data_IF_157776373807
#
_entry.id   IF_157776373807
#
_cell.length_a   1.000
_cell.length_b   1.000
_cell.length_c   1.000
_cell.angle_alpha   90.00
_cell.angle_beta   90.00
_cell.angle_gamma   90.00
#
_symmetry.space_group_name_H-M   'P 1'
#
loop_
_entity.id
_entity.type
_entity.pdbx_description
1 polymer ?
#
# COMPACT_ATOMS: atom_id res chain seq x y z
N UNK A 1 4.44 -12.29 41.50
CA UNK A 1 5.08 -11.29 42.14
C UNK A 1 5.14 -9.91 40.68
N UNK A 2 4.76 -8.95 41.38
CA UNK A 2 4.48 -7.33 40.57
C UNK A 2 4.53 -7.96 39.08
N UNK A 3 3.65 -6.43 38.76
CA UNK A 3 2.66 -5.23 39.40
C UNK A 3 1.73 -4.72 37.93
N UNK A 4 0.66 -4.15 38.51
CA UNK A 4 0.02 -3.08 37.53
C UNK A 4 0.60 -2.08 37.01
N UNK A 5 0.29 -1.55 35.67
CA UNK A 5 -0.54 -0.66 35.01
C UNK A 5 -0.37 -0.30 33.73
N UNK A 6 -1.28 0.22 32.96
CA UNK A 6 -2.34 0.82 33.19
C UNK A 6 -2.97 1.01 31.49
N UNK A 7 -4.12 1.67 31.81
CA UNK A 7 -5.14 2.10 30.39
C UNK A 7 -4.87 3.56 30.43
N UNK A 8 -4.72 3.87 28.94
CA UNK A 8 -5.40 5.51 29.04
C UNK A 8 -5.48 5.47 27.08
N UNK A 9 -7.03 5.73 26.97
CA UNK A 9 -7.32 6.17 26.21
C UNK A 9 -7.03 7.34 26.39
N UNK A 10 -6.88 8.41 24.99
CA UNK A 10 -7.06 9.49 24.08
C UNK A 10 -7.63 9.82 23.64
N UNK A 11 -9.74 10.10 23.57
CA UNK A 11 -10.48 10.70 22.45
C UNK A 11 -10.54 12.11 21.99
N UNK A 12 -10.23 12.59 21.26
CA UNK A 12 -10.08 13.91 20.99
C UNK A 12 -11.33 13.75 19.75
N UNK A 13 -12.57 13.87 19.62
CA UNK A 13 -12.78 14.82 18.61
C UNK A 13 -13.16 15.92 18.70
N UNK A 14 -13.16 16.59 17.41
CA UNK A 14 -13.87 17.91 17.30
C UNK A 14 -13.85 18.33 15.42
N UNK A 15 -15.05 18.39 15.10
CA UNK A 15 -15.40 18.55 13.81
C UNK A 15 -15.16 20.47 13.64
N UNK A 16 -15.30 20.64 12.23
CA UNK A 16 -16.30 21.74 11.03
C UNK A 16 -15.96 21.61 10.26
N UNK A 17 -17.15 22.24 9.57
CA UNK A 17 -16.62 22.59 7.68
C UNK A 17 -16.65 24.09 7.46
N UNK A 18 -16.30 24.29 6.53
CA UNK A 18 -16.72 25.38 5.29
C UNK A 18 -16.68 24.95 4.02
N UNK A 19 -17.81 25.53 2.90
CA UNK A 19 -17.52 25.43 2.16
C UNK A 19 -17.46 27.12 1.12
N UNK A 20 -16.84 27.24 0.56
CA UNK A 20 -16.55 28.68 -0.86
C UNK A 20 -15.52 27.84 -1.62
N UNK A 21 -16.00 28.14 -3.02
CA UNK A 21 -16.59 29.23 -3.86
C UNK A 21 -16.31 29.96 -4.18
N UNK A 22 -15.75 29.88 -6.00
CA UNK A 22 -15.79 31.19 -6.65
C UNK A 22 -15.97 30.41 -8.13
N UNK A 23 -17.06 31.26 -9.03
CA UNK A 23 -17.13 31.24 -10.05
C UNK A 23 -15.95 32.18 -10.65
N UNK A 24 -16.02 32.02 -11.93
CA UNK A 24 -15.29 32.96 -13.01
C UNK A 24 -16.05 32.88 -14.51
N UNK A 25 -17.07 33.57 -14.78
CA UNK A 25 -17.56 33.39 -16.22
C UNK A 25 -16.89 34.30 -16.87
N UNK A 26 -16.55 33.85 -18.31
CA UNK A 26 -16.26 35.23 -19.08
C UNK A 26 -17.04 34.50 -20.10
N UNK A 27 -17.41 35.55 -21.40
CA UNK A 27 -18.68 35.24 -22.64
C UNK A 27 -18.12 35.26 -23.31
N UNK A 28 -19.63 34.27 -24.47
CA UNK A 28 -19.54 34.31 -25.63
C UNK A 28 -18.65 33.64 -26.99
N UNK A 29 -19.66 33.26 -27.60
CA UNK A 29 -19.53 33.12 -29.21
C UNK A 29 -18.05 32.56 -29.99
N UNK A 30 -18.07 31.48 -30.84
CA UNK A 30 -18.13 32.11 -32.07
C UNK A 30 -18.08 30.32 -32.57
N UNK A 31 -18.96 30.13 -34.02
CA UNK A 31 -19.25 28.99 -34.51
C UNK A 31 -17.50 28.53 -35.39
N UNK A 32 -17.52 26.93 -35.27
CA UNK A 32 -16.56 26.80 -36.82
C UNK A 32 -16.24 25.54 -36.24
N UNK A 33 -16.53 24.58 -37.19
CA UNK A 33 -16.45 23.42 -37.87
C UNK A 33 -15.28 22.92 -37.91
N UNK A 34 -14.86 22.30 -36.95
CA UNK A 34 -13.32 21.37 -36.66
C UNK A 34 -13.35 20.26 -36.31
N UNK A 35 -12.78 19.24 -37.37
CA UNK A 35 -12.66 18.17 -36.70
C UNK A 35 -11.54 17.88 -36.06
N UNK A 36 -11.76 17.83 -34.38
CA UNK A 36 -10.70 16.95 -33.76
C UNK A 36 -11.17 15.86 -32.80
N UNK A 37 -10.01 14.56 -33.02
CA UNK A 37 -10.50 13.83 -32.19
C UNK A 37 -10.46 13.51 -30.99
N UNK A 38 -11.47 12.88 -30.69
CA UNK A 38 -11.65 12.58 -28.87
C UNK A 38 -10.79 11.86 -28.45
N UNK A 39 -9.64 12.40 -28.70
CA UNK A 39 -8.59 11.85 -27.58
C UNK A 39 -9.03 11.21 -26.28
N UNK A 40 -9.34 10.47 -26.08
CA UNK A 40 -9.47 9.80 -24.92
C UNK A 40 -8.03 9.23 -24.19
N UNK A 41 -7.85 10.31 -23.31
CA UNK A 41 -6.70 9.82 -22.39
C UNK A 41 -6.97 8.61 -21.69
N UNK A 42 -6.57 7.10 -22.35
CA UNK A 42 -6.32 6.46 -21.52
C UNK A 42 -5.57 6.57 -20.75
N UNK A 43 -5.65 6.78 -19.65
CA UNK A 43 -4.37 6.68 -18.23
C UNK A 43 -3.88 5.21 -18.74
N UNK A 44 -2.81 5.45 -18.96
CA UNK A 44 -2.05 3.52 -19.07
C UNK A 44 -1.92 3.04 -17.87
N UNK A 45 -2.63 2.95 -17.40
CA UNK A 45 -3.19 1.94 -15.79
C UNK A 45 -2.07 0.79 -16.10
N UNK A 46 -0.72 1.55 -15.46
CA UNK A 46 0.78 0.34 -15.43
C UNK A 46 0.26 -0.68 -14.29
N UNK A 47 -0.11 -1.16 -14.42
CA UNK A 47 -0.59 -2.48 -13.73
C UNK A 47 0.38 -3.08 -13.23
N UNK A 48 0.96 -2.89 -11.96
CA UNK A 48 1.90 -3.44 -11.13
C UNK A 48 1.68 -4.89 -11.18
N UNK A 49 2.49 -5.46 -11.50
CA UNK A 49 2.41 -7.11 -11.66
C UNK A 49 2.79 -7.74 -10.08
N UNK A 50 1.70 -9.05 -10.03
CA UNK A 50 2.06 -9.69 -8.36
C UNK A 50 2.83 -10.72 -8.40
N UNK A 51 3.25 -10.73 -6.93
CA UNK A 51 4.23 -12.23 -7.07
C UNK A 51 3.39 -12.32 -5.24
N UNK A 52 2.85 -13.72 -5.07
CA UNK A 52 2.21 -13.70 -4.21
C UNK A 52 2.98 -15.15 -3.08
N UNK A 53 3.32 -14.80 -1.83
CA UNK A 53 3.99 -15.72 -0.93
C UNK A 53 2.82 -15.78 0.26
N UNK A 54 2.98 -17.22 0.45
CA UNK A 54 2.64 -17.64 1.78
C UNK A 54 3.42 -17.14 2.77
N UNK A 55 3.04 -16.92 4.32
CA UNK A 55 4.06 -16.31 5.21
C UNK A 55 4.97 -17.48 5.78
N UNK A 56 4.22 -18.63 5.77
CA UNK A 56 5.08 -19.65 6.53
C UNK A 56 6.09 -20.33 5.41
N UNK A 57 5.91 -19.82 3.76
CA UNK A 57 6.93 -19.93 3.14
C UNK A 57 8.44 -19.20 2.91
N UNK A 58 8.43 -18.04 3.58
CA UNK A 58 9.02 -16.86 3.39
C UNK A 58 9.78 -16.71 5.14
N UNK A 59 9.86 -17.05 6.32
CA UNK A 59 10.16 -17.26 7.23
C UNK A 59 11.79 -17.38 7.22
N UNK A 60 12.54 -16.06 7.62
CA UNK A 60 14.20 -16.45 7.49
C UNK A 60 14.44 -16.97 6.19
N UNK A 61 14.05 -16.65 5.11
CA UNK A 61 14.69 -16.69 4.11
C UNK A 61 14.68 -15.39 3.35
N UNK A 62 15.20 -15.52 2.04
CA UNK A 62 15.88 -14.30 1.33
C UNK A 62 14.35 -14.22 0.14
N UNK A 63 13.77 -13.10 0.09
CA UNK A 63 12.53 -12.72 -0.88
C UNK A 63 13.50 -11.63 -2.09
N UNK A 64 13.29 -12.18 -3.09
CA UNK A 64 13.46 -11.60 -4.09
C UNK A 64 12.06 -10.89 -5.01
N UNK A 65 11.99 -9.09 -5.00
CA UNK A 65 11.07 -9.01 -5.46
C UNK A 65 11.37 -7.75 -6.59
N UNK A 66 11.04 -7.72 -7.75
CA UNK A 66 11.37 -7.22 -9.22
C UNK A 66 10.51 -5.59 -8.75
N UNK A 67 11.46 -4.79 -8.66
CA UNK A 67 10.71 -3.09 -8.39
C UNK A 67 9.38 -2.90 -9.26
N UNK A 68 9.16 -3.58 -9.97
CA UNK A 68 7.63 -3.57 -10.77
C UNK A 68 6.91 -4.71 -10.42
N UNK A 69 6.92 -4.72 -9.57
CA UNK A 69 5.90 -5.78 -8.43
C UNK A 69 6.10 -5.80 -7.15
N UNK A 70 4.42 -6.09 -7.13
CA UNK A 70 4.19 -6.06 -6.06
C UNK A 70 4.31 -7.45 -4.91
N UNK A 71 4.61 -7.24 -4.01
CA UNK A 71 4.36 -8.77 -2.94
C UNK A 71 3.14 -9.04 -2.40
N UNK A 72 2.05 -9.84 -2.52
CA UNK A 72 1.04 -9.98 -1.98
C UNK A 72 1.13 -11.30 -0.84
N UNK A 73 1.16 -10.92 0.58
CA UNK A 73 0.87 -12.36 1.17
C UNK A 73 -0.45 -13.23 1.26
N UNK A 74 -0.31 -14.27 1.14
CA UNK A 74 -1.19 -15.02 1.08
C UNK A 74 -1.73 -15.10 2.34
N UNK A 75 -2.54 -14.45 2.78
CA UNK A 75 -3.35 -14.55 4.13
C UNK A 75 -4.95 -15.03 4.01
N UNK A 76 -5.63 -15.78 5.07
CA UNK A 76 -7.26 -15.36 5.38
C UNK A 76 -7.62 -14.31 5.27
N UNK A 77 -8.65 -13.86 3.93
CA UNK A 77 -9.23 -12.84 4.06
C UNK A 77 -10.08 -12.27 5.24
N UNK A 78 -10.42 -13.02 6.31
CA UNK A 78 -11.68 -12.87 7.18
C UNK A 78 -10.73 -11.67 8.41
N UNK A 79 -9.25 -12.18 7.82
CA UNK A 79 -8.03 -11.42 8.93
C UNK A 79 -7.05 -10.52 8.08
N UNK A 80 -7.21 -10.70 6.91
CA UNK A 80 -6.61 -9.83 5.92
C UNK A 80 -6.09 -7.90 6.35
N UNK A 81 -7.06 -7.59 7.60
CA UNK A 81 -6.95 -6.11 7.85
C UNK A 81 -6.14 -6.17 9.32
N UNK A 82 -6.10 -7.27 10.34
CA UNK A 82 -5.76 -7.59 11.34
C UNK A 82 -4.11 -7.79 11.05
N UNK A 83 -3.63 -7.80 9.92
CA UNK A 83 -2.21 -7.91 9.63
C UNK A 83 -0.97 -6.76 9.88
N UNK A 84 0.24 -7.09 10.26
CA UNK A 84 0.78 -5.43 10.57
C UNK A 84 2.40 -6.06 10.17
N UNK A 85 2.85 -4.81 9.27
CA UNK A 85 4.29 -5.15 8.62
C UNK A 85 5.32 -3.61 8.99
N UNK A 86 6.13 -4.28 9.43
CA UNK A 86 7.40 -3.46 9.81
C UNK A 86 8.66 -3.35 8.52
N UNK A 87 9.02 -2.34 7.95
CA UNK A 87 9.99 -2.36 6.84
C UNK A 87 11.42 -1.63 7.50
N UNK A 88 12.18 -2.56 7.85
CA UNK A 88 13.31 -1.60 8.27
C UNK A 88 14.18 -0.35 7.94
N UNK A 89 14.13 -0.44 6.61
CA UNK A 89 14.45 0.55 5.47
C UNK A 89 13.13 0.89 4.86
N UNK A 90 12.23 1.78 5.09
CA UNK A 90 11.22 2.61 4.77
C UNK A 90 11.57 3.41 3.47
N UNK A 91 12.50 3.76 2.72
CA UNK A 91 13.15 4.29 1.42
C UNK A 91 13.27 2.86 0.29
N UNK A 92 12.88 1.58 0.93
CA UNK A 92 13.59 0.28 0.13
C UNK A 92 11.45 0.21 -0.30
N UNK A 93 11.27 -0.50 0.52
CA UNK A 93 9.86 -1.01 0.66
C UNK A 93 8.71 -0.05 1.71
N UNK A 94 7.60 -0.24 1.26
CA UNK A 94 6.11 0.51 1.75
C UNK A 94 5.35 -1.27 1.99
N UNK A 95 4.97 -1.06 3.73
CA UNK A 95 3.90 -2.59 4.00
C UNK A 95 2.53 -1.77 3.73
N UNK A 96 1.67 -2.14 3.43
CA UNK A 96 0.21 -1.92 3.43
C UNK A 96 -0.53 -2.97 4.06
N UNK A 97 -1.15 -2.95 4.83
CA UNK A 97 -2.28 -3.61 5.71
C UNK A 97 -3.61 -3.51 4.39
N UNK A 98 -3.65 -5.08 5.21
CA UNK A 98 -5.15 -5.82 4.11
C UNK A 98 -6.31 -5.24 4.52
N UNK A 99 -7.35 -5.19 3.99
CA UNK A 99 -8.84 -4.94 3.86
C UNK A 99 -9.58 -6.15 4.30
N UNK A 100 -10.76 -6.16 4.43
CA UNK A 100 -12.18 -7.00 4.01
C UNK A 100 -11.91 -7.63 2.87
N UNK A 101 -11.45 -6.75 1.53
CA UNK A 101 -11.10 -7.10 -0.20
C UNK A 101 -10.05 -7.21 -0.20
N UNK A 102 -9.04 -6.92 0.45
CA UNK A 102 -7.47 -6.52 -0.03
C UNK A 102 -6.79 -7.73 0.83
N UNK A 103 -5.98 -8.86 0.53
CA UNK A 103 -4.89 -9.17 1.28
C UNK A 103 -3.55 -8.12 1.41
N UNK A 104 -3.14 -8.20 2.53
CA UNK A 104 -1.85 -7.21 3.18
C UNK A 104 -0.43 -7.58 2.22
N UNK A 105 0.30 -6.48 1.38
CA UNK A 105 1.11 -6.63 0.46
C UNK A 105 1.96 -5.61 1.17
N UNK A 106 3.28 -5.44 0.32
CA UNK A 106 4.29 -4.73 -0.12
C UNK A 106 4.96 -4.33 -1.07
N UNK A 107 4.81 -3.12 -1.07
CA UNK A 107 5.21 -2.49 -2.63
C UNK A 107 7.01 -2.31 -2.26
N UNK A 108 7.56 -2.43 -3.90
CA UNK A 108 8.98 -1.80 -3.33
C UNK A 108 8.66 0.13 -3.97
N UNK A 109 9.94 0.53 -3.46
CA UNK A 109 9.98 1.87 -3.99
C UNK A 109 11.62 2.60 -4.40
N UNK A 110 12.49 1.43 -4.32
CA UNK A 110 13.80 1.59 -4.77
C UNK A 110 14.39 0.23 -4.75
N UNK A 111 15.34 0.44 -5.24
CA UNK A 111 16.08 -1.26 -5.27
C UNK A 111 17.44 -0.78 -3.92
N UNK A 112 17.79 -2.76 -3.54
CA UNK A 112 18.41 -2.64 -2.05
C UNK A 112 17.88 -3.70 -1.66
N UNK A 113 18.32 -3.85 -0.20
CA UNK A 113 17.57 -4.77 0.42
C UNK A 113 17.34 -4.24 1.97
N UNK A 114 16.19 -4.78 2.39
CA UNK A 114 15.49 -4.59 4.03
C UNK A 114 15.36 -5.45 4.67
N UNK A 115 15.37 -5.68 5.62
CA UNK A 115 14.26 -6.51 6.46
C UNK A 115 13.20 -6.29 6.66
N UNK A 116 12.54 -7.26 6.86
CA UNK A 116 10.39 -7.30 6.80
C UNK A 116 10.58 -8.08 7.86
N UNK A 117 9.45 -7.40 9.37
CA UNK A 117 8.54 -8.31 10.05
C UNK A 117 7.02 -7.92 9.59
N UNK A 118 6.45 -9.48 9.52
CA UNK A 118 5.09 -9.72 9.86
C UNK A 118 4.89 -9.76 11.19
N UNK A 119 3.43 -9.16 11.55
CA UNK A 119 2.93 -10.07 12.81
C UNK A 119 1.25 -10.09 12.32
N UNK A 120 1.22 -11.42 12.23
CA UNK A 120 -0.27 -11.96 12.53
C UNK A 120 -0.84 -11.53 13.47
N UNK A 121 -2.87 -11.49 13.69
CA UNK A 121 -3.30 -11.29 14.34
C UNK A 121 -3.36 -12.43 15.59
N UNK A 122 -2.89 -13.08 15.44
CA UNK A 122 -2.69 -14.47 16.71
C UNK A 122 -0.94 -14.10 17.35
N UNK A 123 -0.43 -13.15 17.25
CA UNK A 123 0.39 -12.01 17.53
C UNK A 123 2.13 -13.04 17.26
N UNK A 124 1.69 -13.91 15.92
CA UNK A 124 3.23 -14.60 15.44
C UNK A 124 3.83 -13.77 14.59
N UNK A 125 4.98 -13.37 14.79
CA UNK A 125 6.16 -12.47 13.87
C UNK A 125 6.93 -13.87 13.21
N UNK A 126 6.75 -12.92 11.49
CA UNK A 126 7.38 -13.42 10.88
C UNK A 126 8.39 -12.81 10.56
N UNK A 127 10.07 -12.73 9.99
CA UNK A 127 11.19 -12.22 9.65
C UNK A 127 11.68 -12.74 8.42
N UNK A 128 11.57 -12.04 7.82
CA UNK A 128 12.38 -12.53 6.63
C UNK A 128 13.06 -10.94 5.84
N UNK A 129 14.11 -11.39 5.00
CA UNK A 129 15.15 -9.95 3.95
C UNK A 129 14.05 -10.21 2.51
N UNK A 130 14.37 -8.80 2.46
CA UNK A 130 13.43 -8.50 1.26
C UNK A 130 14.70 -8.02 0.48
N UNK A 131 15.02 -8.61 -1.04
CA UNK A 131 16.20 -7.46 -2.17
C UNK A 131 15.24 -7.46 -3.39
N UNK A 132 14.77 -6.23 -2.92
CA UNK A 132 14.17 -5.54 -4.29
C UNK A 132 15.13 -5.18 -5.35
N UNK A 133 15.42 -6.06 -6.78
CA UNK A 133 15.65 -5.88 -7.76
C UNK A 133 15.36 -4.78 -9.00
N UNK A 134 16.18 -4.55 -10.08
CA UNK A 134 15.92 -4.02 -11.57
C UNK A 134 14.77 -5.46 -12.06
N UNK A 135 14.12 -4.18 -12.94
CA UNK A 135 13.05 -5.35 -13.70
C UNK A 135 11.65 -5.57 -13.34
N UNK A 136 10.92 -6.64 -14.11
CA UNK A 136 9.47 -6.62 -14.09
C UNK A 136 8.91 -8.23 -13.87
N UNK A 137 10.30 -8.97 -14.26
CA UNK A 137 9.83 -10.54 -14.79
C UNK A 137 9.54 -11.61 -13.74
#
# INVERSE_FOLDING_TARGET
MMKKTSISLCTIALATALLAGCSSASTETTDSSGSAATTQSASASTQMLTIEKDPATISDTLVTLPIKRVLIIKVDQAAASDWTGTIEDASIAEFVAGTDSDAPMIKPLAEGDTTVTLTSPEGQTITFNLSVTPGAR
#
